data_IF_517250187689
#
_entry.id   IF_517250187689
#
_cell.length_a   1.000
_cell.length_b   1.000
_cell.length_c   1.000
_cell.angle_alpha   90.00
_cell.angle_beta   90.00
_cell.angle_gamma   90.00
#
_symmetry.space_group_name_H-M   'P 1'
#
loop_
_entity.id
_entity.type
_entity.pdbx_description
1 polymer ?
#
# COMPACT_ATOMS: atom_id res chain seq x y z
N UNK A 1 2.60 18.69 13.22
CA UNK A 1 2.74 17.59 12.17
C UNK A 1 4.09 17.40 11.90
N UNK A 2 4.40 19.08 11.64
CA UNK A 2 6.09 18.52 10.90
C UNK A 2 7.58 17.76 11.74
N UNK A 3 7.42 17.75 13.33
CA UNK A 3 8.12 17.42 14.23
C UNK A 3 7.35 15.64 14.91
N UNK A 4 6.33 15.21 14.21
CA UNK A 4 6.22 13.73 14.70
C UNK A 4 7.22 12.69 14.20
N UNK A 5 7.82 12.05 15.20
CA UNK A 5 9.30 10.97 14.78
C UNK A 5 8.78 9.88 13.64
N UNK A 6 7.90 9.72 13.81
CA UNK A 6 7.35 8.25 12.95
C UNK A 6 7.40 9.39 11.40
N UNK A 7 6.45 10.55 11.00
CA UNK A 7 6.91 11.26 9.92
C UNK A 7 8.48 11.58 9.39
N UNK A 8 9.55 11.80 10.32
CA UNK A 8 10.49 11.86 10.38
C UNK A 8 11.53 10.89 9.83
N UNK A 9 10.76 9.73 10.49
CA UNK A 9 11.76 8.24 10.20
C UNK A 9 10.97 8.11 8.38
N UNK A 10 9.83 8.33 8.04
CA UNK A 10 9.50 7.89 6.43
C UNK A 10 10.36 8.51 5.75
N UNK A 11 10.56 7.59 4.78
CA UNK A 11 11.33 8.14 3.59
C UNK A 11 10.03 8.45 2.18
N UNK A 12 9.16 9.39 2.46
CA UNK A 12 8.23 10.04 1.64
C UNK A 12 7.84 11.22 2.58
N UNK A 13 7.40 11.77 1.36
CA UNK A 13 6.50 13.09 1.82
C UNK A 13 5.25 12.71 1.91
N UNK A 14 4.47 13.80 2.56
CA UNK A 14 3.10 14.09 2.91
C UNK A 14 2.53 14.92 2.92
N UNK A 15 1.07 15.57 2.37
CA UNK A 15 0.62 16.56 2.35
C UNK A 15 -0.46 16.32 2.78
N UNK A 16 -1.25 17.11 4.42
CA UNK A 16 -2.54 17.45 4.92
C UNK A 16 -3.14 17.52 4.13
N UNK A 17 -4.11 16.98 3.63
CA UNK A 17 -5.71 17.41 2.83
C UNK A 17 -6.78 17.07 3.81
N UNK A 18 -7.48 18.01 3.97
CA UNK A 18 -9.04 17.44 4.48
C UNK A 18 -9.09 16.24 5.56
N UNK A 19 -7.99 16.67 6.66
CA UNK A 19 -7.79 16.12 7.80
C UNK A 19 -7.09 14.49 7.62
N UNK A 20 -6.66 14.43 6.39
CA UNK A 20 -5.83 13.38 6.13
C UNK A 20 -4.73 13.45 5.52
N UNK A 21 -3.30 12.31 5.98
CA UNK A 21 -2.29 12.75 4.97
C UNK A 21 -2.58 12.00 4.10
N UNK A 22 -1.83 12.65 2.95
CA UNK A 22 -1.73 12.29 1.41
C UNK A 22 -0.16 12.29 0.80
N UNK A 23 -0.07 10.80 0.70
CA UNK A 23 0.98 10.55 0.06
C UNK A 23 1.72 11.82 -1.09
N UNK A 24 2.72 12.84 -1.22
CA UNK A 24 2.93 13.81 -1.55
C UNK A 24 3.77 12.39 -3.07
N UNK A 25 3.01 12.71 -4.05
CA UNK A 25 3.24 12.48 -5.32
C UNK A 25 3.85 13.63 -6.61
N UNK A 26 3.75 14.93 -6.30
CA UNK A 26 4.50 15.72 -6.96
C UNK A 26 5.84 15.95 -7.32
N UNK A 27 6.24 15.21 -8.05
CA UNK A 27 7.61 14.60 -8.60
C UNK A 27 7.56 13.09 -8.98
N UNK A 28 9.25 13.03 -8.82
CA UNK A 28 8.74 11.46 -8.98
C UNK A 28 8.81 10.51 -7.63
N UNK A 29 7.43 9.94 -7.76
CA UNK A 29 7.03 9.10 -6.44
C UNK A 29 8.24 8.08 -6.22
N UNK A 30 8.70 8.28 -5.01
CA UNK A 30 9.60 7.48 -4.66
C UNK A 30 9.31 5.85 -5.27
N UNK A 31 10.11 5.15 -6.42
CA UNK A 31 10.18 3.74 -6.22
C UNK A 31 10.54 2.88 -5.46
N UNK A 32 10.83 3.47 -4.39
CA UNK A 32 10.58 2.25 -3.45
C UNK A 32 11.26 3.51 -1.87
N UNK A 33 10.42 3.62 -0.80
CA UNK A 33 10.17 3.95 0.26
C UNK A 33 9.24 3.44 1.34
N UNK A 34 9.69 3.56 2.27
CA UNK A 34 8.73 2.99 3.86
C UNK A 34 7.97 4.50 4.81
N UNK A 35 6.98 3.91 5.37
CA UNK A 35 6.23 4.49 5.88
C UNK A 35 5.67 4.18 6.88
N UNK A 36 6.58 5.01 8.07
CA UNK A 36 5.98 4.70 9.08
C UNK A 36 4.80 5.15 10.05
N UNK A 37 3.98 5.26 10.14
CA UNK A 37 2.58 5.29 11.21
C UNK A 37 2.61 5.30 12.43
N UNK A 38 1.89 6.86 13.20
CA UNK A 38 1.60 6.63 14.79
C UNK A 38 0.80 5.35 15.13
N UNK A 39 1.44 4.93 16.17
CA UNK A 39 1.01 3.26 16.56
C UNK A 39 0.68 3.66 17.97
N UNK A 40 0.35 2.84 19.08
CA UNK A 40 -0.27 2.63 20.46
C UNK A 40 0.88 3.34 21.04
N UNK A 41 2.11 3.53 20.99
CA UNK A 41 3.44 3.58 21.52
C UNK A 41 3.55 4.86 21.74
N UNK A 42 2.90 5.80 20.63
CA UNK A 42 2.67 7.22 20.10
C UNK A 42 1.55 7.98 20.71
N UNK A 43 2.44 9.05 21.63
CA UNK A 43 1.60 9.88 22.66
C UNK A 43 0.16 10.49 22.06
N UNK A 44 0.26 10.56 20.57
CA UNK A 44 -0.58 11.48 20.03
C UNK A 44 -2.33 10.44 19.87
N UNK A 45 -3.41 11.46 19.88
CA UNK A 45 -4.55 10.54 19.58
C UNK A 45 -4.85 9.73 18.78
N UNK A 46 -5.72 9.28 18.61
CA UNK A 46 -6.24 8.11 17.45
C UNK A 46 -6.84 8.86 16.03
N UNK A 47 -7.40 9.95 16.32
CA UNK A 47 -7.45 11.49 15.55
C UNK A 47 -6.02 11.67 14.72
N UNK A 48 -4.89 11.25 15.17
CA UNK A 48 -3.51 11.56 14.36
C UNK A 48 -3.45 11.37 13.15
N UNK A 49 -3.69 12.58 12.20
CA UNK A 49 -3.56 12.69 10.50
C UNK A 49 -2.15 11.32 9.93
N UNK A 50 -1.47 10.88 11.30
CA UNK A 50 -0.40 9.72 10.58
C UNK A 50 -0.67 8.66 11.10
N UNK A 51 -2.00 8.43 10.88
CA UNK A 51 -2.65 6.99 11.05
C UNK A 51 -3.86 6.98 9.83
N UNK A 52 -3.56 6.61 8.74
CA UNK A 52 -3.91 6.08 7.48
C UNK A 52 -4.33 4.49 7.34
N UNK A 53 -3.55 4.38 6.75
CA UNK A 53 -3.47 2.82 6.49
C UNK A 53 -3.70 1.68 7.90
N UNK A 54 -3.94 2.39 8.85
CA UNK A 54 -4.23 1.38 10.22
C UNK A 54 -5.85 1.27 10.22
N UNK A 55 -6.27 2.16 9.22
CA UNK A 55 -8.04 2.57 9.67
C UNK A 55 -8.48 1.67 8.43
N UNK A 56 -7.91 1.24 7.59
CA UNK A 56 -8.22 0.06 6.81
C UNK A 56 -9.01 0.85 5.37
N UNK A 57 -9.37 -0.23 4.84
CA UNK A 57 -9.52 -0.20 3.44
C UNK A 57 -11.17 0.84 3.61
N UNK A 58 -11.13 2.17 2.54
CA UNK A 58 -12.37 3.17 3.36
C UNK A 58 -13.04 3.23 1.37
N UNK A 59 -12.15 2.89 0.94
CA UNK A 59 -12.64 3.26 -0.77
C UNK A 59 -13.69 2.17 -1.11
N UNK A 60 -14.76 2.43 -1.91
CA UNK A 60 -15.11 1.43 -2.71
C UNK A 60 -15.01 0.86 -3.99
N UNK A 61 -14.38 -0.18 -4.06
CA UNK A 61 -13.83 -0.79 -4.68
C UNK A 61 -14.80 -2.08 -5.64
N UNK A 62 -14.38 -2.62 -6.79
CA UNK A 62 -15.22 -3.28 -7.74
C UNK A 62 -13.78 -4.29 -8.59
N UNK A 63 -13.99 -5.20 -7.84
CA UNK A 63 -13.66 -6.29 -8.67
C UNK A 63 -14.34 -6.77 -10.22
N UNK A 64 -13.87 -6.92 -11.42
CA UNK A 64 -14.71 -7.18 -12.14
C UNK A 64 -13.39 -8.41 -13.29
N UNK A 65 -14.29 -8.47 -14.12
CA UNK A 65 -14.04 -9.34 -15.11
C UNK A 65 -13.32 -8.05 -16.36
N UNK A 66 -11.92 -8.15 -16.46
CA UNK A 66 -11.71 -7.01 -17.36
C UNK A 66 -11.03 -8.16 -19.05
N UNK A 67 -11.17 -7.63 -20.45
CA UNK A 67 -11.45 -8.25 -21.52
C UNK A 67 -10.10 -8.93 -21.92
N UNK A 68 -8.85 -9.05 -21.03
CA UNK A 68 -7.67 -9.54 -21.64
C UNK A 68 -6.70 -9.84 -20.62
N UNK A 69 -6.78 -9.20 -18.93
CA UNK A 69 -6.15 -9.67 -18.41
C UNK A 69 -6.43 -10.28 -16.87
N UNK A 70 -7.89 -11.28 -17.38
CA UNK A 70 -8.75 -12.26 -16.44
C UNK A 70 -9.23 -10.85 -15.23
N UNK A 71 -9.20 -11.05 -13.92
CA UNK A 71 -9.57 -10.64 -13.30
C UNK A 71 -9.02 -8.72 -12.85
N UNK A 72 -9.67 -8.44 -12.35
CA UNK A 72 -9.25 -6.74 -12.35
C UNK A 72 -9.78 -5.97 -11.20
N UNK A 73 -9.25 -4.49 -10.78
CA UNK A 73 -10.16 -3.83 -9.23
C UNK A 73 -10.16 -2.39 -10.35
N UNK A 74 -11.10 -1.83 -10.15
CA UNK A 74 -11.51 -0.31 -9.93
C UNK A 74 -11.95 0.20 -8.77
N UNK A 75 -12.12 1.79 -8.73
CA UNK A 75 -13.10 2.33 -8.31
C UNK A 75 -14.28 2.69 -8.85
N UNK A 76 -14.97 2.89 -7.85
CA UNK A 76 -16.69 3.18 -8.43
C UNK A 76 -16.57 4.38 -8.22
N UNK A 77 -16.03 5.71 -7.48
CA UNK A 77 -15.82 7.09 -7.15
C UNK A 77 -14.65 7.06 -7.96
N UNK A 78 -14.58 8.64 -8.32
CA UNK A 78 -13.10 9.39 -8.65
C UNK A 78 -12.59 9.36 -7.12
N UNK A 79 -10.99 8.99 -7.63
CA UNK A 79 -9.94 8.94 -6.43
C UNK A 79 -9.13 9.83 -6.30
N UNK A 80 -9.12 10.70 -5.25
CA UNK A 80 -8.19 11.44 -5.39
C UNK A 80 -6.31 11.19 -5.72
N UNK A 81 -5.61 11.85 -5.71
CA UNK A 81 -4.08 11.58 -5.87
C UNK A 81 -3.32 11.64 -4.52
N UNK A 82 -2.24 10.70 -4.52
CA UNK A 82 -1.77 10.29 -3.01
C UNK A 82 -2.75 10.00 -1.97
N UNK A 83 -4.49 9.21 -2.24
CA UNK A 83 -4.67 8.98 -1.47
C UNK A 83 -4.42 7.21 -1.56
N UNK A 84 -4.32 7.21 0.08
CA UNK A 84 -4.59 5.53 0.33
C UNK A 84 -5.59 4.45 -0.11
N UNK A 85 -5.25 3.91 -1.15
CA UNK A 85 -6.35 2.35 -1.49
C UNK A 85 -6.57 1.36 -0.34
N UNK A 86 -5.46 0.49 -0.59
CA UNK A 86 -5.31 -0.85 0.49
C UNK A 86 -3.86 -1.00 0.70
N UNK A 87 -4.02 -2.18 1.60
CA UNK A 87 -3.05 -2.98 2.33
C UNK A 87 -3.60 -4.17 1.10
N UNK A 88 -2.47 -4.65 1.01
CA UNK A 88 -1.54 -6.26 0.38
C UNK A 88 -1.62 -7.20 1.55
N UNK A 89 -2.75 -8.01 1.51
CA UNK A 89 -2.70 -8.96 2.48
C UNK A 89 -2.36 -10.68 1.52
N UNK A 90 -1.22 -10.75 2.13
CA UNK A 90 -0.87 -12.38 1.74
C UNK A 90 -0.47 -13.30 2.72
N UNK A 91 0.14 -14.80 2.54
CA UNK A 91 1.08 -15.23 3.77
C UNK A 91 1.79 -14.62 3.71
N UNK A 92 2.77 -14.37 4.57
CA UNK A 92 4.39 -14.41 5.15
C UNK A 92 5.22 -15.21 5.15
N UNK A 93 5.68 -15.50 3.62
CA UNK A 93 6.46 -16.63 3.60
C UNK A 93 8.33 -15.66 3.76
N UNK A 94 9.06 -17.01 3.78
CA UNK A 94 10.90 -16.74 4.05
C UNK A 94 10.52 -16.98 2.40
N UNK A 95 11.96 -16.52 2.07
CA UNK A 95 12.55 -16.85 0.89
C UNK A 95 12.97 -17.97 0.98
N UNK A 96 13.42 -18.85 1.45
CA UNK A 96 13.51 -20.36 1.14
C UNK A 96 12.09 -21.01 0.96
N UNK A 97 10.89 -20.60 1.56
CA UNK A 97 9.57 -21.23 1.40
C UNK A 97 9.63 -20.84 -0.34
N UNK A 98 9.71 -19.35 -0.65
CA UNK A 98 9.31 -18.73 -1.77
C UNK A 98 10.05 -19.21 -3.03
N UNK A 99 11.02 -19.88 -2.66
CA UNK A 99 12.11 -20.58 -3.89
C UNK A 99 11.39 -22.33 -4.27
N UNK A 100 10.66 -22.67 -3.01
CA UNK A 100 10.29 -23.78 -3.20
C UNK A 100 8.65 -24.17 -3.94
N UNK A 101 7.97 -22.89 -4.15
CA UNK A 101 6.73 -22.32 -4.63
C UNK A 101 6.61 -22.73 -6.43
N UNK A 102 5.87 -22.72 -6.63
CA UNK A 102 5.72 -22.91 -8.80
C UNK A 102 5.59 -21.54 -8.85
N UNK A 103 4.84 -20.91 -8.29
CA UNK A 103 4.24 -19.36 -9.30
C UNK A 103 4.42 -18.19 -8.06
N UNK A 104 4.94 -17.35 -8.99
CA UNK A 104 5.55 -15.78 -7.98
C UNK A 104 4.68 -15.04 -8.31
N UNK A 105 3.48 -14.82 -8.49
CA UNK A 105 2.96 -13.96 -9.97
C UNK A 105 2.10 -13.14 -8.80
N UNK A 106 1.93 -13.64 -7.05
CA UNK A 106 1.47 -12.80 -5.92
C UNK A 106 2.32 -12.43 -5.00
N UNK A 107 3.76 -12.08 -5.56
CA UNK A 107 4.29 -12.11 -4.42
C UNK A 107 5.01 -10.79 -4.29
N UNK A 108 5.07 -10.09 -3.39
CA UNK A 108 5.55 -8.73 -2.79
C UNK A 108 6.51 -9.17 -1.76
N UNK A 109 7.93 -8.53 -2.00
CA UNK A 109 9.11 -8.78 -1.31
C UNK A 109 8.77 -7.84 -0.12
N UNK A 110 9.25 -7.86 1.36
CA UNK A 110 9.33 -7.10 2.59
C UNK A 110 10.67 -7.14 2.78
N UNK A 111 10.74 -5.95 3.71
CA UNK A 111 11.93 -5.75 3.81
C UNK A 111 11.82 -5.89 5.74
N UNK A 112 13.21 -6.45 6.17
CA UNK A 112 12.04 -6.51 7.58
C UNK A 112 13.09 -5.88 8.62
N UNK A 113 12.97 -5.23 9.77
CA UNK A 113 13.65 -4.70 10.34
C UNK A 113 15.09 -5.08 10.60
N UNK A 114 15.13 -6.42 10.73
CA UNK A 114 16.30 -6.92 11.16
C UNK A 114 17.09 -7.25 9.91
N UNK A 115 16.85 -6.78 8.83
CA UNK A 115 17.32 -6.71 7.30
C UNK A 115 17.36 -7.94 6.72
N UNK A 116 16.49 -8.97 7.07
CA UNK A 116 16.31 -10.10 6.49
C UNK A 116 14.55 -9.64 5.20
N UNK A 117 14.69 -10.48 4.04
CA UNK A 117 14.09 -10.14 3.46
C UNK A 117 12.92 -11.34 3.60
N UNK A 118 11.86 -11.26 3.21
CA UNK A 118 10.22 -12.06 3.47
C UNK A 118 9.64 -11.75 1.79
N UNK A 119 8.77 -12.26 1.74
CA UNK A 119 7.93 -12.43 0.81
C UNK A 119 6.27 -12.40 1.23
N UNK A 120 5.27 -11.49 0.98
CA UNK A 120 3.81 -11.86 1.04
C UNK A 120 3.14 -12.70 0.04
N UNK A 121 2.66 -13.68 -0.10
CA UNK A 121 1.97 -14.38 -1.03
C UNK A 121 0.88 -14.35 -0.91
N UNK A 122 -0.04 -13.50 -2.07
CA UNK A 122 -1.30 -13.42 -2.23
C UNK A 122 -1.92 -14.90 -2.62
N UNK A 123 -1.30 -15.87 -3.48
CA UNK A 123 -1.96 -17.07 -4.17
C UNK A 123 -3.15 -17.66 -3.16
N UNK A 124 -3.02 -18.32 -1.94
CA UNK A 124 -3.77 -18.78 -1.40
C UNK A 124 -4.66 -17.95 -0.48
N UNK A 125 -4.13 -17.16 -0.22
CA UNK A 125 -5.09 -16.31 0.84
C UNK A 125 -4.20 -14.59 0.90
N UNK A 126 -5.47 -13.71 0.10
CA UNK A 126 -5.14 -12.67 0.33
C UNK A 126 -6.51 -11.69 0.04
N UNK A 127 -6.63 -10.76 0.19
CA UNK A 127 -7.62 -9.76 -0.05
C UNK A 127 -7.66 -9.10 -1.62
N UNK A 128 -9.01 -8.49 -1.39
CA UNK A 128 -8.97 -7.58 -2.66
C UNK A 128 -7.58 -7.28 -3.81
N UNK A 129 -6.40 -6.61 -3.29
CA UNK A 129 -5.35 -6.19 -3.59
C UNK A 129 -4.45 -7.14 -4.39
N UNK A 130 -4.87 -8.31 -4.33
CA UNK A 130 -3.95 -9.57 -5.08
C UNK A 130 -4.76 -9.55 -6.71
N UNK A 131 -5.74 -8.71 -6.87
CA UNK A 131 -6.21 -8.32 -8.00
C UNK A 131 -6.01 -7.35 -9.01
N UNK A 132 -5.02 -6.74 -8.65
CA UNK A 132 -4.56 -5.59 -8.78
C UNK A 132 -3.53 -5.94 -9.89
N UNK A 133 -3.60 -5.30 -11.13
CA UNK A 133 -3.25 -6.00 -12.57
C UNK A 133 -1.46 -5.23 -12.27
N UNK A 134 -0.83 -5.46 -13.18
CA UNK A 134 0.29 -4.82 -13.29
C UNK A 134 0.29 -4.00 -14.79
N UNK A 135 0.71 -2.88 -14.54
CA UNK A 135 0.84 -1.56 -15.73
C UNK A 135 1.89 -1.02 -16.10
N UNK A 136 2.66 -0.93 -17.26
CA UNK A 136 3.69 -0.07 -17.33
C UNK A 136 3.55 1.22 -17.11
N UNK A 137 2.52 1.86 -16.81
CA UNK A 137 1.95 3.15 -16.31
C UNK A 137 1.18 3.12 -15.50
N UNK A 138 1.65 2.70 -14.09
CA UNK A 138 0.65 2.42 -13.16
C UNK A 138 0.31 3.85 -12.48
N UNK A 139 -0.83 3.56 -12.28
CA UNK A 139 -1.42 4.80 -11.20
C UNK A 139 -1.72 4.27 -9.93
N UNK A 140 -0.60 3.70 -9.50
CA UNK A 140 -0.31 3.18 -7.59
C UNK A 140 0.80 3.31 -7.79
N UNK A 141 1.08 3.65 -6.90
CA UNK A 141 2.67 3.01 -6.17
C UNK A 141 2.42 2.11 -4.70
N UNK A 142 2.71 1.09 -4.95
CA UNK A 142 3.05 0.03 -3.61
C UNK A 142 4.20 0.27 -2.74
N UNK A 143 4.25 0.82 -1.39
CA UNK A 143 5.11 1.15 -0.10
C UNK A 143 4.96 0.24 1.17
N UNK A 144 6.31 0.33 1.45
CA UNK A 144 6.22 -0.77 2.53
C UNK A 144 5.81 0.22 4.18
N UNK A 145 4.77 -0.28 4.84
CA UNK A 145 4.89 0.53 5.53
C UNK A 145 4.62 -0.11 7.06
N UNK A 146 4.79 0.39 8.00
CA UNK A 146 5.08 0.15 9.55
C UNK A 146 4.38 0.61 10.06
N UNK A 147 3.30 -0.18 11.16
CA UNK A 147 2.55 0.01 12.19
C UNK A 147 2.32 0.05 13.38
N UNK A 148 4.11 0.02 13.90
CA UNK A 148 4.48 -0.11 15.09
C UNK A 148 4.11 -1.92 15.27
N UNK A 149 4.12 -3.05 14.27
CA UNK A 149 4.84 -4.34 14.33
C UNK A 149 5.97 -3.98 14.24
N UNK A 150 6.68 -5.67 14.67
CA UNK A 150 7.66 -6.00 13.80
C UNK A 150 7.62 -6.36 12.50
N UNK A 151 6.47 -6.85 11.59
CA UNK A 151 5.99 -7.02 10.08
C UNK A 151 5.77 -6.05 9.21
N UNK A 152 6.56 -5.50 8.62
CA UNK A 152 5.83 -4.10 7.66
C UNK A 152 4.89 -4.70 6.90
N UNK A 153 4.19 -4.14 6.34
CA UNK A 153 3.02 -4.70 5.28
C UNK A 153 3.53 -3.78 3.92
N UNK A 154 2.38 -4.14 2.75
CA UNK A 154 2.55 -2.95 1.94
C UNK A 154 1.19 -2.47 1.50
N UNK A 155 1.29 -1.31 1.34
CA UNK A 155 0.18 -0.28 1.26
C UNK A 155 0.41 0.21 -0.15
N UNK A 156 -0.85 0.18 -0.80
CA UNK A 156 -1.07 1.33 -2.44
C UNK A 156 -1.27 2.59 -2.12
N UNK A 157 -1.30 3.02 -2.87
CA UNK A 157 -1.64 4.94 -3.10
C UNK A 157 -1.78 4.86 -4.53
N UNK A 158 -2.58 5.84 -4.58
CA UNK A 158 -2.22 6.90 -5.91
C UNK A 158 -1.18 7.84 -6.09
N UNK A 159 -1.12 7.42 -7.58
CA UNK A 159 0.24 8.34 -7.94
C UNK A 159 -0.55 9.61 -8.37
N UNK A 160 -1.55 9.95 -9.18
CA UNK A 160 -2.24 10.48 -9.59
C UNK A 160 -3.82 10.34 -9.60
N UNK A 161 -4.74 11.31 -9.61
CA UNK A 161 -6.08 11.81 -9.78
C UNK A 161 -6.40 10.28 -10.75
N UNK A 162 -7.95 9.13 -10.13
CA UNK A 162 -8.21 8.79 -10.80
C UNK A 162 -9.67 8.63 -10.87
N UNK A 163 -10.10 8.50 -12.36
CA UNK A 163 -11.47 8.52 -12.80
C UNK A 163 -12.93 7.27 -11.94
N UNK A 164 -13.53 7.17 -11.78
CA UNK A 164 -14.30 6.85 -11.31
C UNK A 164 -14.38 5.26 -12.21
N UNK A 165 -14.35 4.23 -12.04
CA UNK A 165 -14.80 2.97 -13.47
C UNK A 165 -13.28 2.34 -14.67
N UNK A 166 -12.14 3.86 -13.91
CA UNK A 166 -11.19 3.43 -14.65
C UNK A 166 -10.10 1.50 -13.49
N UNK A 167 -9.33 0.89 -14.77
CA UNK A 167 -9.08 0.73 -13.92
C UNK A 167 -7.65 0.73 -13.00
N UNK A 168 -7.47 -0.23 -11.81
CA UNK A 168 -6.10 -0.16 -10.76
C UNK A 168 -5.25 -0.76 -11.38
N UNK A 169 -4.05 -0.50 -11.19
CA UNK A 169 -2.58 -1.02 -11.35
C UNK A 169 -1.70 -0.73 -12.09
#
# INVERSE_FOLDING_TARGET
>A
MANCPCILRSQCSWTLMGGQLRLDTTGTAPEMGSIYECNMLCACPRSCPNRVVQRGLRTQLQVYRTTAKGWGVRTVQDFPQGAFLCQYFGELISNTEAAHREEDTYYFVVDMQDGRQCCLDGRYYGNVGRFLNHSCQPNLVALQVALGYEIPGIAFFSTRAIQAGEELG
#
